data_IF_925071424083
#
_entry.id   IF_925071424083
#
_cell.length_a   1.000
_cell.length_b   1.000
_cell.length_c   1.000
_cell.angle_alpha   90.00
_cell.angle_beta   90.00
_cell.angle_gamma   90.00
#
_symmetry.space_group_name_H-M   'P 1'
#
loop_
_entity.id
_entity.type
_entity.pdbx_description
1 polymer ?
#
# COMPACT_ATOMS: atom_id res chain seq x y z
N UNK A 1 -6.52 -8.17 8.78
CA UNK A 1 -6.34 -6.91 8.57
C UNK A 1 -7.08 -6.33 9.38
N UNK A 2 -6.62 -5.45 10.95
CA UNK A 2 -7.23 -4.34 11.84
C UNK A 2 -7.15 -2.96 11.37
N UNK A 3 -6.33 -2.16 10.85
CA UNK A 3 -5.98 -1.40 10.40
C UNK A 3 -6.13 -0.71 8.97
N UNK A 4 -5.53 -1.42 8.04
CA UNK A 4 -5.90 -1.05 6.77
C UNK A 4 -7.11 -0.91 6.15
N UNK A 5 -7.74 -0.37 5.57
CA UNK A 5 -9.03 -0.71 4.28
C UNK A 5 -8.38 -0.63 2.74
N UNK A 6 -8.92 -1.42 2.35
CA UNK A 6 -8.70 -2.03 0.99
C UNK A 6 -10.05 -1.74 0.29
N UNK A 7 -9.06 -1.02 -0.92
CA UNK A 7 -10.59 -0.26 -2.34
C UNK A 7 -9.57 -0.86 -3.45
N UNK A 8 -10.18 -1.29 -4.20
CA UNK A 8 -9.75 -1.54 -5.91
C UNK A 8 -10.32 -0.64 -6.43
N UNK A 9 -9.49 -0.28 -7.13
CA UNK A 9 -9.54 0.75 -8.59
C UNK A 9 -9.17 0.53 -10.10
N UNK A 10 -9.94 0.64 -10.44
CA UNK A 10 -9.71 0.32 -12.23
C UNK A 10 -9.44 2.01 -12.51
N UNK A 11 -7.82 1.99 -13.29
CA UNK A 11 -7.33 3.18 -13.94
C UNK A 11 -7.75 2.33 -15.51
N UNK A 12 -7.56 3.64 -15.70
CA UNK A 12 -7.56 3.76 -17.25
C UNK A 12 -6.35 2.71 -18.00
N UNK A 13 -6.02 1.77 -18.65
CA UNK A 13 -5.22 0.97 -19.33
C UNK A 13 -4.74 -0.58 -18.77
N UNK A 14 -6.01 -1.08 -18.21
CA UNK A 14 -6.01 -2.42 -17.70
C UNK A 14 -5.06 -2.59 -16.86
N UNK A 15 -4.47 -1.54 -15.47
CA UNK A 15 -4.06 -1.56 -14.36
C UNK A 15 -5.40 -1.79 -13.42
N UNK A 16 -4.97 -2.32 -12.38
CA UNK A 16 -5.68 -2.25 -11.18
C UNK A 16 -4.96 -2.08 -10.02
N UNK A 17 -5.44 -0.92 -9.22
CA UNK A 17 -5.00 -0.77 -8.55
C UNK A 17 -5.35 -1.02 -6.74
N UNK A 18 -4.24 -1.54 -6.21
CA UNK A 18 -4.54 -1.95 -4.82
C UNK A 18 -4.54 -0.71 -3.28
N UNK A 19 -5.52 0.01 -3.32
CA UNK A 19 -5.27 0.83 -2.22
C UNK A 19 -5.54 0.63 -0.91
N UNK A 20 -4.32 0.37 -0.21
CA UNK A 20 -4.24 0.10 1.45
C UNK A 20 -4.35 0.88 2.20
N UNK A 21 -5.42 1.96 2.69
CA UNK A 21 -5.42 2.82 3.68
C UNK A 21 -5.35 3.35 5.06
N UNK A 22 -4.50 3.91 5.76
CA UNK A 22 -5.63 4.02 6.91
C UNK A 22 -4.77 5.05 7.62
N UNK A 23 -5.45 5.45 8.37
CA UNK A 23 -5.27 6.63 9.40
C UNK A 23 -5.25 6.27 11.03
N UNK A 24 -4.13 6.37 11.56
CA UNK A 24 -4.04 6.11 13.07
C UNK A 24 -3.44 6.85 14.34
N UNK A 25 -3.47 7.01 15.13
CA UNK A 25 -2.26 7.77 15.81
C UNK A 25 -0.88 6.64 15.79
N UNK A 26 -0.22 7.99 16.12
CA UNK A 26 0.98 7.55 16.43
C UNK A 26 1.69 6.35 17.22
N UNK A 27 1.06 5.91 18.03
CA UNK A 27 1.08 4.56 19.12
C UNK A 27 0.90 3.75 18.19
N UNK A 28 -0.16 3.81 17.28
CA UNK A 28 -0.56 2.48 16.65
C UNK A 28 -0.13 2.39 15.28
N UNK A 29 0.83 3.72 14.88
CA UNK A 29 1.39 3.06 13.35
C UNK A 29 2.61 2.10 12.99
N UNK A 30 3.15 1.42 14.06
CA UNK A 30 4.05 0.49 14.07
C UNK A 30 3.22 -0.84 13.59
N UNK A 31 1.94 -0.70 14.34
CA UNK A 31 0.83 -2.09 14.00
C UNK A 31 0.89 -2.03 12.43
N UNK A 32 0.46 -0.76 11.76
CA UNK A 32 -0.04 -0.41 10.55
C UNK A 32 0.91 -0.55 9.54
N UNK A 33 1.96 -0.39 9.88
CA UNK A 33 3.30 -0.64 8.97
C UNK A 33 3.59 -2.39 9.14
N UNK A 34 3.54 -2.52 9.85
CA UNK A 34 3.39 -4.47 9.77
C UNK A 34 2.50 -4.70 8.80
N UNK A 35 1.10 -4.40 8.96
CA UNK A 35 0.31 -4.87 7.92
C UNK A 35 0.49 -4.78 6.59
N UNK A 36 0.83 -3.32 6.25
CA UNK A 36 1.76 -3.10 5.13
C UNK A 36 2.32 -3.68 4.71
N UNK A 37 3.52 -3.93 5.19
CA UNK A 37 4.44 -5.17 5.03
C UNK A 37 4.00 -6.25 4.60
N UNK A 38 3.02 -7.05 5.38
CA UNK A 38 2.04 -8.06 4.86
C UNK A 38 1.63 -8.06 3.64
N UNK A 39 0.50 -7.21 3.30
CA UNK A 39 0.39 -6.91 1.92
C UNK A 39 1.34 -7.07 0.63
N UNK A 40 2.91 -6.23 1.01
CA UNK A 40 3.86 -6.10 -0.21
C UNK A 40 4.64 -7.58 -0.11
N UNK A 41 4.79 -8.54 1.13
CA UNK A 41 5.15 -9.31 0.67
C UNK A 41 4.06 -10.18 0.43
N UNK A 42 3.30 -10.22 0.05
CA UNK A 42 1.77 -10.99 -1.15
C UNK A 42 1.72 -10.73 -2.04
N UNK A 43 2.16 -9.37 -2.40
CA UNK A 43 1.98 -8.99 -4.07
C UNK A 43 3.85 -9.61 -4.66
N UNK A 44 5.08 -9.50 -3.61
CA UNK A 44 6.20 -10.06 -3.85
C UNK A 44 6.41 -11.65 -4.64
N UNK A 45 5.30 -12.45 -3.79
CA UNK A 45 5.19 -13.76 -3.76
C UNK A 45 4.50 -13.82 -4.95
N UNK A 46 3.56 -13.20 -5.35
CA UNK A 46 2.27 -13.79 -6.27
C UNK A 46 3.03 -13.04 -7.50
N UNK A 47 3.60 -12.06 -7.68
CA UNK A 47 4.02 -11.07 -9.03
C UNK A 47 5.94 -11.28 -9.06
N UNK A 48 6.50 -11.75 -8.10
CA UNK A 48 7.73 -11.91 -8.37
C UNK A 48 8.51 -11.95 -9.43
N UNK A 49 9.77 -10.86 -9.54
CA UNK A 49 10.43 -10.56 -10.31
C UNK A 49 9.91 -9.67 -11.69
N UNK A 50 8.52 -9.82 -11.39
CA UNK A 50 8.04 -8.80 -12.28
C UNK A 50 7.83 -7.22 -11.51
N UNK A 51 8.60 -6.78 -10.58
CA UNK A 51 8.02 -5.40 -10.03
C UNK A 51 9.06 -4.49 -10.78
N UNK A 52 8.47 -3.09 -11.02
CA UNK A 52 8.99 -1.81 -11.60
C UNK A 52 8.04 -1.48 -11.71
N UNK A 53 8.45 0.47 -12.72
CA UNK A 53 7.29 1.27 -13.19
C UNK A 53 6.26 0.28 -13.89
N UNK A 54 5.06 0.04 -14.27
CA UNK A 54 4.14 -0.55 -15.01
C UNK A 54 4.11 0.87 -15.92
N UNK A 55 4.40 1.70 -16.43
CA UNK A 55 4.70 2.88 -17.45
C UNK A 55 5.80 2.08 -18.08
N UNK A 56 7.14 1.27 -17.84
CA UNK A 56 8.19 0.64 -18.43
C UNK A 56 7.98 -0.49 -18.44
N UNK A 57 6.69 -1.17 -18.17
CA UNK A 57 6.12 -2.32 -19.00
C UNK A 57 6.59 -3.31 -18.03
N UNK A 58 6.59 -3.08 -16.44
CA UNK A 58 6.69 -4.08 -15.22
C UNK A 58 5.09 -4.56 -15.17
N UNK A 59 5.09 -5.32 -14.48
CA UNK A 59 3.63 -6.39 -14.21
C UNK A 59 2.87 -5.47 -12.71
N UNK A 60 4.20 -4.51 -11.80
CA UNK A 60 2.98 -4.11 -10.91
C UNK A 60 4.28 -3.49 -10.15
N UNK A 61 3.67 -2.18 -9.46
CA UNK A 61 4.71 -1.77 -8.95
C UNK A 61 4.02 -1.09 -7.58
N UNK A 62 4.44 -0.50 -6.53
CA UNK A 62 3.68 -0.19 -5.01
C UNK A 62 4.61 1.27 -4.74
N UNK A 63 3.64 2.18 -4.50
CA UNK A 63 3.81 3.73 -3.40
C UNK A 63 3.87 2.98 -2.20
N UNK A 64 4.77 3.79 -1.29
CA UNK A 64 4.04 4.12 -0.05
C UNK A 64 4.43 5.08 0.82
N UNK A 65 3.45 5.94 0.98
CA UNK A 65 3.32 7.15 1.64
C UNK A 65 2.69 7.07 3.12
N UNK A 66 3.19 8.23 3.51
CA UNK A 66 3.44 8.25 5.05
C UNK A 66 3.28 9.79 5.51
N UNK A 67 1.95 10.07 6.14
CA UNK A 67 1.91 11.39 6.23
C UNK A 67 1.85 11.73 7.70
N UNK A 68 2.17 12.59 8.40
CA UNK A 68 2.09 13.40 9.82
C UNK A 68 1.32 14.80 9.89
N UNK A 69 0.14 14.14 10.37
CA UNK A 69 -0.73 15.48 10.29
C UNK A 69 -0.78 15.97 12.10
N UNK A 70 -1.79 16.94 12.00
CA UNK A 70 -1.48 17.76 13.07
C UNK A 70 -2.30 17.15 13.95
N UNK A 71 -2.42 17.29 15.08
CA UNK A 71 -3.01 16.08 16.32
C UNK A 71 -2.67 14.81 16.50
N UNK A 72 -1.07 14.35 16.16
CA UNK A 72 -0.41 13.15 16.34
C UNK A 72 -1.34 11.89 15.55
N UNK A 73 -2.01 12.40 14.18
CA UNK A 73 -2.37 11.49 13.28
C UNK A 73 -1.09 11.30 12.42
N UNK A 74 -1.42 9.58 12.23
CA UNK A 74 -0.50 8.97 10.94
C UNK A 74 -1.06 8.58 10.05
N UNK A 75 -1.18 9.03 8.76
CA UNK A 75 -2.03 8.55 7.81
C UNK A 75 -0.87 7.79 6.62
N UNK A 76 -1.44 6.50 6.57
CA UNK A 76 -0.80 5.32 5.23
C UNK A 76 -1.48 5.23 4.34
#
# INVERSE_FOLDING_TARGET
MRYLSFDLTDSSDDILTLEAMASTREAEHAAVMAEAAQVLAWAQTGFGGRQGPVEDGYAWDHELLVQHEAGGWVTV
#
